data_IF_956025098300
#
_entry.id   IF_956025098300
#
_cell.length_a   1.000
_cell.length_b   1.000
_cell.length_c   1.000
_cell.angle_alpha   90.00
_cell.angle_beta   90.00
_cell.angle_gamma   90.00
#
_symmetry.space_group_name_H-M   'P 1'
#
loop_
_entity.id
_entity.type
_entity.pdbx_description
1 polymer ?
#
# COMPACT_ATOMS: atom_id res chain seq x y z
N UNK A 1 9.18 -17.41 1.60
CA UNK A 1 7.43 -17.77 2.15
C UNK A 1 6.67 -16.26 1.96
N UNK A 2 5.74 -16.43 1.42
CA UNK A 2 4.71 -15.22 1.01
C UNK A 2 4.29 -14.98 2.23
N UNK A 3 4.46 -13.86 2.57
CA UNK A 3 3.99 -13.22 3.98
C UNK A 3 2.72 -11.98 3.49
N UNK A 4 1.59 -12.66 3.78
CA UNK A 4 0.35 -11.13 3.75
C UNK A 4 0.07 -10.76 4.80
N UNK A 5 0.36 -9.55 4.83
CA UNK A 5 0.53 -8.36 6.29
C UNK A 5 -1.95 -8.04 5.85
N UNK A 6 -1.96 -7.94 7.09
CA UNK A 6 -3.31 -7.96 7.74
C UNK A 6 -3.15 -6.48 7.71
N UNK A 7 -1.83 -5.82 8.37
CA UNK A 7 -2.04 -4.14 9.13
C UNK A 7 -0.70 -3.67 8.30
N UNK A 8 -0.61 -2.97 7.98
CA UNK A 8 0.10 -1.59 7.30
C UNK A 8 1.47 -1.93 8.26
N UNK A 9 1.28 -1.98 9.85
CA UNK A 9 2.08 -2.28 11.13
C UNK A 9 3.21 -3.18 10.57
N UNK A 10 2.40 -4.18 10.33
CA UNK A 10 3.14 -5.87 10.11
C UNK A 10 4.03 -5.36 8.82
N UNK A 11 3.89 -4.31 7.73
CA UNK A 11 4.97 -4.28 6.72
C UNK A 11 5.75 -3.11 7.45
N UNK A 12 5.85 -2.45 8.30
CA UNK A 12 6.53 -1.63 8.67
C UNK A 12 7.47 -2.78 9.73
N UNK A 13 7.34 -3.19 10.33
CA UNK A 13 8.09 -4.43 11.44
C UNK A 13 9.09 -5.22 10.33
N UNK A 14 8.56 -6.16 9.54
CA UNK A 14 8.78 -6.98 8.06
C UNK A 14 9.84 -5.44 7.72
N UNK A 15 10.00 -4.37 7.35
CA UNK A 15 10.78 -3.48 6.64
C UNK A 15 11.94 -3.20 7.52
N UNK A 16 11.73 -2.72 8.95
CA UNK A 16 12.56 -2.80 9.76
C UNK A 16 13.36 -4.10 10.46
N UNK A 17 12.82 -5.24 10.31
CA UNK A 17 13.94 -6.50 10.21
C UNK A 17 14.51 -6.17 9.11
N UNK A 18 14.03 -6.54 8.48
CA UNK A 18 14.71 -6.83 7.06
C UNK A 18 16.04 -5.91 6.36
N UNK A 19 15.64 -4.25 7.23
CA UNK A 19 17.12 -3.16 7.01
C UNK A 19 17.80 -3.69 8.23
N UNK A 20 17.34 -4.22 9.20
CA UNK A 20 18.54 -4.23 9.94
C UNK A 20 18.94 -5.08 9.93
N UNK A 21 19.02 -6.11 9.35
CA UNK A 21 19.83 -7.53 8.93
C UNK A 21 20.76 -7.01 7.57
N UNK A 22 20.20 -5.67 6.96
CA UNK A 22 21.59 -5.20 6.21
C UNK A 22 20.75 -5.73 5.03
N UNK A 23 19.08 -6.13 4.38
CA UNK A 23 18.90 -6.55 3.11
C UNK A 23 18.57 -5.83 2.47
N UNK A 24 18.83 -5.38 1.38
CA UNK A 24 18.21 -4.65 0.25
C UNK A 24 16.60 -5.02 -0.26
N UNK A 25 16.10 -3.99 -0.63
CA UNK A 25 15.35 -4.50 -1.53
C UNK A 25 14.33 -2.87 -1.94
N UNK A 26 12.89 -3.14 -2.09
CA UNK A 26 12.29 -1.79 -3.47
C UNK A 26 10.84 -2.25 -2.73
N UNK A 27 10.15 -0.74 -1.99
CA UNK A 27 8.81 -0.69 -1.97
C UNK A 27 8.20 -0.88 -3.13
N UNK A 28 7.11 -1.30 -3.70
CA UNK A 28 6.13 -1.27 -4.80
C UNK A 28 5.01 -1.00 -4.05
N UNK A 29 4.65 0.21 -4.70
CA UNK A 29 3.13 0.96 -4.32
C UNK A 29 2.02 1.28 -5.39
N UNK A 30 0.81 0.38 -5.55
CA UNK A 30 -0.37 1.24 -6.36
C UNK A 30 -1.32 1.51 -5.02
N UNK A 31 -1.37 3.08 -5.55
CA UNK A 31 -2.60 3.69 -4.85
C UNK A 31 -3.88 3.66 -6.22
N UNK A 32 -4.78 3.64 -5.77
CA UNK A 32 -6.24 4.24 -6.39
C UNK A 32 -7.23 4.86 -5.69
N UNK A 33 -7.74 5.96 -6.23
CA UNK A 33 -8.77 6.66 -5.70
C UNK A 33 -9.90 6.83 -6.79
N UNK A 34 -10.93 5.53 -6.44
CA UNK A 34 -11.99 5.56 -7.53
C UNK A 34 -13.40 6.97 -6.79
N UNK A 35 -12.90 8.39 -7.27
CA UNK A 35 -14.34 9.44 -7.49
C UNK A 35 -14.62 8.98 -8.86
N UNK A 36 -15.83 8.93 -8.63
CA UNK A 36 -16.97 8.46 -9.88
C UNK A 36 -16.87 10.09 -10.54
N UNK A 37 -16.17 9.83 -11.93
CA UNK A 37 -16.12 10.40 -12.75
C UNK A 37 -16.86 11.43 -13.06
N UNK A 38 -18.02 12.33 -12.44
CA UNK A 38 -18.26 13.18 -12.84
C UNK A 38 -19.77 14.03 -12.02
N UNK A 39 -19.22 13.79 -11.16
CA UNK A 39 -20.13 14.70 -9.55
C UNK A 39 -20.15 15.85 -10.30
N UNK A 40 -21.12 16.69 -10.76
CA UNK A 40 -20.66 18.06 -10.17
C UNK A 40 -20.82 18.40 -9.02
N UNK A 41 -20.42 18.98 -7.93
CA UNK A 41 -20.96 19.75 -6.79
C UNK A 41 -21.80 20.70 -6.92
N UNK A 42 -23.25 20.21 -7.16
CA UNK A 42 -24.56 21.05 -6.51
C UNK A 42 -25.63 19.68 -6.08
N UNK A 43 -25.83 20.53 -5.27
CA UNK A 43 -27.52 19.93 -4.03
C UNK A 43 -26.85 18.44 -3.33
N UNK A 44 -26.87 19.17 -2.11
CA UNK A 44 -27.10 18.36 -0.69
C UNK A 44 -27.73 16.78 -1.39
N UNK A 45 -27.40 15.75 -0.33
CA UNK A 45 -27.77 14.51 -0.52
C UNK A 45 -27.01 13.31 -0.95
N UNK A 46 -25.80 13.39 -1.62
CA UNK A 46 -25.69 12.09 -1.92
C UNK A 46 -24.24 12.08 -1.41
N UNK A 47 -24.30 11.08 -0.58
CA UNK A 47 -22.82 9.96 -0.08
C UNK A 47 -22.15 8.86 -1.01
N UNK A 48 -21.41 10.26 -2.07
CA UNK A 48 -19.83 9.42 -2.76
C UNK A 48 -19.16 8.89 -1.76
N UNK A 49 -19.25 7.50 -2.03
CA UNK A 49 -18.20 6.50 -1.01
C UNK A 49 -16.91 6.51 -2.33
N UNK A 50 -16.22 7.79 -1.72
CA UNK A 50 -14.64 7.56 -1.99
C UNK A 50 -14.25 6.36 -1.83
N UNK A 51 -14.30 5.25 -2.26
CA UNK A 51 -13.57 3.95 -2.19
C UNK A 51 -11.92 4.47 -2.52
N UNK A 52 -11.37 4.39 -1.79
CA UNK A 52 -9.55 4.25 -1.51
C UNK A 52 -8.95 3.32 -1.41
N UNK A 53 -8.00 2.55 -2.62
CA UNK A 53 -7.42 1.79 -2.37
C UNK A 53 -5.87 1.45 -2.47
N UNK A 54 -5.29 0.79 -1.44
CA UNK A 54 -3.45 0.51 -1.54
C UNK A 54 -3.63 -0.80 -1.99
N UNK A 55 -2.77 -1.38 -2.55
CA UNK A 55 -1.62 -1.96 -2.75
C UNK A 55 -0.07 -1.83 -2.48
N UNK A 56 0.51 -2.68 -1.86
CA UNK A 56 1.78 -2.86 -1.50
C UNK A 56 2.58 -4.28 -1.56
N UNK A 57 3.79 -4.05 -2.19
CA UNK A 57 4.64 -5.16 -1.79
C UNK A 57 5.91 -4.56 -1.28
N UNK A 58 6.82 -4.99 -0.47
CA UNK A 58 7.83 -4.80 -0.18
C UNK A 58 8.65 -6.36 -0.52
N UNK A 59 9.58 -6.33 -1.70
CA UNK A 59 10.69 -6.91 -1.63
C UNK A 59 12.05 -6.91 -1.45
N UNK A 60 12.08 -8.04 -0.57
CA UNK A 60 13.86 -7.98 -0.02
C UNK A 60 14.74 -8.79 -0.54
N UNK A 61 15.77 -9.12 -0.63
CA UNK A 61 16.88 -10.08 -0.61
C UNK A 61 16.48 -11.32 -0.30
N UNK A 62 15.75 -11.67 0.80
CA UNK A 62 15.59 -12.73 1.32
C UNK A 62 13.73 -12.91 1.21
N UNK A 63 13.04 -12.13 0.59
CA UNK A 63 11.53 -12.26 0.96
C UNK A 63 10.52 -10.97 0.82
N UNK A 64 9.73 -11.35 0.48
CA UNK A 64 8.69 -10.54 0.33
C UNK A 64 7.63 -10.43 1.16
N UNK A 65 7.12 -9.42 1.74
CA UNK A 65 5.24 -9.04 2.11
C UNK A 65 4.82 -8.05 1.55
N UNK A 66 3.31 -8.44 1.34
CA UNK A 66 2.25 -7.93 0.44
C UNK A 66 1.24 -7.63 1.22
N UNK A 67 0.58 -6.19 0.96
CA UNK A 67 -0.27 -5.44 1.69
C UNK A 67 -1.36 -5.19 0.80
N UNK A 68 -2.86 -4.95 1.11
CA UNK A 68 -3.66 -4.54 0.26
C UNK A 68 -5.08 -3.79 1.33
N UNK A 69 -5.12 -3.03 1.22
CA UNK A 69 -6.00 -2.05 2.23
C UNK A 69 -7.57 -1.33 1.37
N UNK A 70 -8.38 -1.60 1.81
CA UNK A 70 -9.68 -0.41 1.44
C UNK A 70 -9.92 0.53 2.22
N UNK A 71 -9.91 1.69 2.43
CA UNK A 71 -10.68 2.94 2.99
C UNK A 71 -11.83 3.62 2.59
N UNK A 72 -13.25 3.43 3.12
CA UNK A 72 -13.80 4.19 2.84
C UNK A 72 -13.80 5.46 3.43
N UNK A 73 -13.14 5.83 4.36
CA UNK A 73 -13.07 7.01 5.56
C UNK A 73 -11.60 7.61 4.91
N UNK A 74 -11.71 9.29 4.72
CA UNK A 74 -10.44 9.79 4.23
C UNK A 74 -9.45 9.49 4.95
N UNK A 75 -9.64 9.78 6.47
CA UNK A 75 -8.52 9.52 7.57
C UNK A 75 -7.79 8.29 7.45
N UNK A 76 -8.12 7.29 7.53
CA UNK A 76 -7.66 6.21 7.81
C UNK A 76 -6.60 5.96 6.31
N UNK A 77 -7.49 6.78 5.14
CA UNK A 77 -6.52 6.48 4.07
C UNK A 77 -5.06 7.58 4.37
N UNK A 78 -5.33 8.42 4.55
CA UNK A 78 -4.11 9.54 5.25
C UNK A 78 -3.46 8.70 6.43
N UNK A 79 -3.76 8.17 7.30
CA UNK A 79 -3.22 7.25 8.34
C UNK A 79 -2.44 6.15 7.94
N UNK A 80 -3.02 6.00 7.03
CA UNK A 80 -1.96 4.54 5.50
C UNK A 80 -1.01 5.16 4.68
N UNK A 81 -1.41 6.43 4.31
CA UNK A 81 -0.15 6.90 3.38
C UNK A 81 1.03 7.54 4.67
N UNK A 82 0.52 7.84 5.90
CA UNK A 82 1.80 8.53 6.91
C UNK A 82 2.52 6.88 6.84
N UNK A 83 2.02 5.71 7.19
CA UNK A 83 2.80 4.76 8.07
C UNK A 83 3.42 4.45 6.39
N UNK A 84 3.23 4.54 5.73
CA UNK A 84 3.93 4.24 4.19
C UNK A 84 4.62 5.30 3.76
N UNK A 85 4.80 5.90 4.19
CA UNK A 85 5.98 7.25 3.99
C UNK A 85 6.72 6.95 4.95
N UNK A 86 6.72 6.12 6.24
CA UNK A 86 7.77 5.77 7.34
C UNK A 86 8.43 4.55 6.72
N UNK A 87 8.06 3.76 5.64
CA UNK A 87 8.46 2.78 4.96
C UNK A 87 9.52 3.11 4.22
N UNK A 88 9.32 4.27 3.39
CA UNK A 88 10.25 5.02 2.30
C UNK A 88 11.51 4.72 3.21
N UNK A 89 11.87 5.40 4.58
CA UNK A 89 12.54 5.79 5.29
C UNK A 89 13.50 4.79 5.05
N UNK A 90 13.55 3.41 5.01
CA UNK A 90 13.82 1.94 5.02
C UNK A 90 14.62 1.90 3.70
N UNK A 91 13.56 1.77 2.95
CA UNK A 91 13.42 1.23 1.08
C UNK A 91 12.68 2.41 0.35
N UNK A 92 13.56 2.33 -1.13
CA UNK A 92 13.19 3.30 -1.99
C UNK A 92 11.82 2.97 -2.38
N UNK A 93 11.13 3.27 -3.20
CA UNK A 93 9.72 3.78 -3.21
C UNK A 93 9.52 3.10 -4.89
N UNK A 94 8.54 2.59 -5.44
CA UNK A 94 8.24 2.58 -6.88
C UNK A 94 7.24 2.53 -6.89
N UNK A 95 6.50 3.10 -7.61
CA UNK A 95 5.51 3.18 -8.14
C UNK A 95 4.79 2.33 -9.41
N UNK A 96 3.75 0.96 -9.17
CA UNK A 96 3.90 0.15 -9.91
C UNK A 96 2.26 -0.11 -10.11
N UNK A 97 1.46 -0.77 -11.19
CA UNK A 97 -0.03 -1.07 -11.70
C UNK A 97 -0.19 -2.32 -10.52
N UNK A 98 -1.69 -2.29 -10.69
CA UNK A 98 -2.05 -3.36 -10.01
C UNK A 98 -1.94 -4.67 -10.54
N UNK A 99 -1.66 -4.86 -11.37
CA UNK A 99 -1.27 -5.90 -12.17
C UNK A 99 0.42 -6.40 -11.53
N UNK A 100 1.32 -5.54 -11.46
CA UNK A 100 2.67 -6.03 -11.12
C UNK A 100 2.53 -6.10 -9.85
N UNK A 101 1.84 -5.32 -9.22
CA UNK A 101 2.18 -5.62 -7.57
C UNK A 101 1.56 -6.88 -7.13
N UNK A 102 0.13 -7.53 -8.68
CA UNK A 102 -0.51 -8.97 -8.02
C UNK A 102 0.74 -10.08 -8.35
N UNK A 103 1.42 -10.15 -9.50
CA UNK A 103 1.84 -10.90 -10.29
C UNK A 103 3.10 -10.83 -8.94
N UNK A 104 3.89 -9.98 -8.18
CA UNK A 104 5.19 -9.81 -7.41
C UNK A 104 4.19 -11.00 -5.98
N UNK A 105 2.84 -10.49 -5.59
CA UNK A 105 2.37 -11.40 -4.45
C UNK A 105 2.52 -12.51 -4.72
N UNK A 106 2.10 -13.17 -6.15
CA UNK A 106 2.05 -14.27 -6.19
C UNK A 106 3.02 -15.14 -6.74
N UNK A 107 4.30 -14.35 -7.09
CA UNK A 107 5.44 -15.30 -7.74
C UNK A 107 6.06 -16.08 -6.54
N UNK A 108 6.84 -17.43 -6.51
CA UNK A 108 7.37 -18.16 -5.67
C UNK A 108 8.89 -17.91 -5.62
#
# INVERSE_FOLDING_TARGET
>A
MNTYAETLEEVVQFAKEAKQNGEQGTLYLHQRESSPEGTVLSDEDTGTNLQQQVKLVLETSNGHIFYAGDFEEERFYKMALEQIDHIKEYYPIEEATEESIEKKANHK
#
